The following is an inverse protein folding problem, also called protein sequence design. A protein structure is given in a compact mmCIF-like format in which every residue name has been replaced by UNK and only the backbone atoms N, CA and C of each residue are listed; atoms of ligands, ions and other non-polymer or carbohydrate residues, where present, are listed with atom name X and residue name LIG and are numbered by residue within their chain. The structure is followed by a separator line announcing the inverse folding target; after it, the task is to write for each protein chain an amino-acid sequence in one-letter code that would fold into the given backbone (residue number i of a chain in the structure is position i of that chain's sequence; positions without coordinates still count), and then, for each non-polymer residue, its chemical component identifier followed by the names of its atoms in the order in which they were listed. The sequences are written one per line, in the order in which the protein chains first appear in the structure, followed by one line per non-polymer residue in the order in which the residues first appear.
data_IF_270904073303
#
_entry.id   IF_270904073303
#
_cell.length_a   1.000
_cell.length_b   1.000
_cell.length_c   1.000
_cell.angle_alpha   90.00
_cell.angle_beta   90.00
_cell.angle_gamma   90.00
#
_symmetry.space_group_name_H-M   'P 1'
#
loop_
_entity.id
_entity.type
_entity.pdbx_description
1 polymer ?
#
# COMPACT_ATOMS: atom_id res chain seq x y z
N UNK A 1 6.88 18.28 -23.12
CA UNK A 1 5.33 18.97 -22.33
C UNK A 1 5.84 18.39 -21.25
N UNK A 2 5.49 19.33 -19.81
CA UNK A 2 5.33 18.68 -18.68
C UNK A 2 3.75 18.33 -18.03
N UNK A 3 3.84 16.99 -18.20
CA UNK A 3 2.51 16.39 -17.86
C UNK A 3 1.66 17.24 -16.76
N UNK A 4 0.62 18.22 -16.57
CA UNK A 4 0.20 18.56 -16.04
C UNK A 4 -0.32 17.58 -14.79
N UNK A 5 0.05 16.77 -13.80
CA UNK A 5 -0.91 15.69 -12.92
C UNK A 5 -2.00 15.89 -12.48
N UNK A 6 -3.19 15.56 -12.15
CA UNK A 6 -4.10 15.61 -10.98
C UNK A 6 -3.93 15.38 -9.94
N UNK A 7 -4.88 15.97 -8.58
CA UNK A 7 -4.10 15.64 -7.73
C UNK A 7 -4.92 14.19 -6.87
N UNK A 8 -5.45 13.19 -8.01
CA UNK A 8 -5.56 11.81 -7.34
C UNK A 8 -4.70 11.59 -8.54
N UNK A 9 -3.98 11.45 -9.39
CA UNK A 9 -3.01 10.86 -10.15
C UNK A 9 -1.75 11.06 -9.93
N UNK A 10 -1.51 12.09 -9.03
CA UNK A 10 -0.54 12.31 -7.49
C UNK A 10 -0.40 11.44 -6.82
N UNK A 11 -1.86 11.43 -6.42
CA UNK A 11 -1.84 9.96 -4.94
C UNK A 11 -1.09 8.54 -5.86
N UNK A 12 -1.59 8.15 -7.06
CA UNK A 12 -1.83 6.63 -7.60
C UNK A 12 -0.24 7.29 -8.17
N UNK A 13 0.76 8.21 -8.11
CA UNK A 13 1.79 8.23 -8.46
C UNK A 13 2.75 7.95 -7.65
N UNK A 14 2.50 8.32 -6.38
CA UNK A 14 3.36 8.14 -5.23
C UNK A 14 3.20 6.68 -4.95
N UNK A 15 2.38 6.03 -5.03
CA UNK A 15 2.19 4.65 -4.65
C UNK A 15 2.98 3.70 -5.51
N UNK A 16 2.98 4.11 -7.23
CA UNK A 16 3.49 3.51 -8.04
C UNK A 16 4.91 3.93 -7.78
N UNK A 17 5.49 4.55 -7.85
CA UNK A 17 6.40 5.18 -7.87
C UNK A 17 7.36 4.77 -6.45
N UNK A 18 6.63 4.15 -4.96
CA UNK A 18 7.11 3.51 -4.24
C UNK A 18 7.04 2.21 -4.19
N UNK A 19 6.04 1.46 -5.44
CA UNK A 19 6.03 0.05 -5.05
C UNK A 19 7.13 -0.30 -6.30
N UNK A 20 7.64 0.40 -7.38
CA UNK A 20 8.90 0.60 -8.22
C UNK A 20 10.09 0.05 -7.65
N UNK A 21 10.74 -1.29 -8.13
CA UNK A 21 12.28 -1.17 -7.24
C UNK A 21 11.87 -1.40 -6.12
N UNK A 22 11.05 -2.03 -5.17
CA UNK A 22 10.84 -2.50 -3.68
C UNK A 22 12.21 -3.27 -3.23
N UNK A 23 12.33 -3.97 -3.81
CA UNK A 23 13.69 -4.97 -3.67
C UNK A 23 15.04 -3.69 -3.30
N UNK A 24 15.24 -3.03 -3.92
CA UNK A 24 16.38 -2.07 -4.28
C UNK A 24 16.11 -0.80 -3.47
N UNK A 25 15.31 -0.70 -2.59
CA UNK A 25 14.75 0.78 -1.93
C UNK A 25 15.91 0.51 -0.78
N UNK A 26 16.89 1.66 -0.59
CA UNK A 26 17.68 1.62 0.61
C UNK A 26 18.03 3.32 1.22
N UNK A 27 17.75 3.27 2.36
CA UNK A 27 17.53 2.39 3.69
C UNK A 27 15.88 2.59 3.30
N UNK A 28 15.39 1.10 3.17
CA UNK A 28 13.93 0.98 3.28
C UNK A 28 12.86 1.14 4.33
N UNK A 29 13.11 1.29 5.42
CA UNK A 29 12.21 1.93 6.98
C UNK A 29 11.88 3.55 6.60
N UNK A 30 13.46 4.24 5.64
CA UNK A 30 13.25 5.61 6.04
C UNK A 30 12.24 6.17 4.74
N UNK A 31 12.60 4.96 3.70
CA UNK A 31 11.76 5.56 2.40
C UNK A 31 10.21 5.17 2.79
N UNK A 32 10.25 4.11 3.48
CA UNK A 32 9.05 3.73 3.80
C UNK A 32 8.00 5.10 4.64
N UNK A 33 8.86 5.42 5.62
CA UNK A 33 7.97 6.61 6.43
C UNK A 33 7.92 7.57 5.32
N UNK A 34 8.50 8.34 4.30
CA UNK A 34 8.46 9.13 3.43
C UNK A 34 7.30 9.22 2.56
N UNK A 35 7.19 7.78 2.22
CA UNK A 35 5.86 6.94 1.18
C UNK A 35 4.95 7.07 2.16
N UNK A 36 4.60 7.04 3.26
CA UNK A 36 3.30 6.98 4.31
C UNK A 36 3.19 8.73 4.52
N UNK A 37 4.07 9.67 4.55
CA UNK A 37 4.02 10.65 4.97
C UNK A 37 3.65 11.55 3.39
N UNK A 38 3.70 11.22 2.20
CA UNK A 38 3.47 11.19 1.32
C UNK A 38 2.46 11.16 0.68
N UNK A 39 1.87 9.96 0.80
CA UNK A 39 0.69 9.34 0.72
C UNK A 39 -0.51 9.99 1.33
N UNK A 40 -0.21 10.08 3.00
CA UNK A 40 -1.39 10.66 3.86
C UNK A 40 -1.04 11.72 3.75
N UNK A 41 -0.91 12.97 3.55
CA UNK A 41 -0.34 14.26 3.00
C UNK A 41 -0.99 14.50 2.03
N UNK A 42 -0.78 13.64 0.53
CA UNK A 42 -1.45 14.05 -0.48
C UNK A 42 -2.78 13.75 -0.43
N UNK A 43 -3.63 12.27 -0.05
CA UNK A 43 -5.06 12.28 0.40
C UNK A 43 -5.55 13.40 1.41
N UNK A 44 -5.07 13.77 1.99
CA UNK A 44 -5.23 15.28 2.85
C UNK A 44 -5.94 16.08 2.14
N UNK A 45 -5.10 16.69 1.22
CA UNK A 45 -5.05 17.84 0.32
C UNK A 45 -6.26 17.24 -1.28
N UNK A 46 -6.26 16.17 -1.16
CA UNK A 46 -7.45 15.75 -2.27
C UNK A 46 -8.73 15.90 -1.77
N UNK A 47 -8.51 15.69 -0.48
CA UNK A 47 -10.09 15.84 0.20
C UNK A 47 -10.26 17.12 0.42
N UNK A 48 -9.30 17.85 1.04
CA UNK A 48 -9.30 19.62 0.87
C UNK A 48 -9.80 19.97 -0.14
N UNK A 49 -9.34 19.55 -1.41
CA UNK A 49 -9.56 20.77 -2.35
C UNK A 49 -11.08 21.02 -3.07
N UNK A 50 -11.79 19.83 -2.27
CA UNK A 50 -13.23 20.44 -2.74
C UNK A 50 -14.20 20.37 -1.41
N UNK A 51 -13.67 21.70 -0.35
CA UNK A 51 -14.15 21.71 0.76
C UNK A 51 -15.90 21.71 0.65
N UNK A 52 -16.16 22.65 -0.34
CA UNK A 52 -18.02 22.83 -0.20
C UNK A 52 -18.52 21.90 -1.03
N UNK A 53 -17.96 21.14 -1.74
CA UNK A 53 -18.78 19.66 -3.07
C UNK A 53 -18.22 18.60 -2.53
N UNK A 54 -19.12 17.93 -1.80
CA UNK A 54 -19.07 16.59 -1.30
C UNK A 54 -19.08 15.55 -2.25
N UNK A 55 -19.61 15.76 -3.58
CA UNK A 55 -20.39 14.89 -4.51
C UNK A 55 -18.50 14.97 -4.71
N UNK A 56 -18.25 15.36 -5.74
CA UNK A 56 -17.10 16.03 -6.02
C UNK A 56 -15.64 14.91 -5.15
N UNK A 57 -16.14 15.51 -4.09
CA UNK A 57 -14.53 15.21 -3.17
C UNK A 57 -14.57 13.53 -3.01
N UNK A 58 -15.76 12.76 -2.86
CA UNK A 58 -16.28 11.32 -2.84
C UNK A 58 -15.53 10.82 -4.24
N UNK A 59 -16.01 11.37 -5.21
CA UNK A 59 -15.93 10.86 -6.49
C UNK A 59 -14.16 10.50 -6.98
N UNK A 60 -13.85 11.91 -6.41
CA UNK A 60 -12.24 11.52 -6.42
C UNK A 60 -11.55 11.07 -5.95
N UNK A 61 -11.85 11.18 -4.70
CA UNK A 61 -10.95 10.05 -3.28
C UNK A 61 -11.38 8.51 -3.98
N UNK A 62 -12.60 8.16 -4.22
CA UNK A 62 -13.09 6.57 -4.74
C UNK A 62 -11.99 6.50 -6.16
N UNK A 63 -12.08 7.23 -6.67
CA UNK A 63 -11.22 7.30 -8.12
C UNK A 63 -9.71 6.99 -7.54
N UNK A 64 -9.15 7.71 -6.82
CA UNK A 64 -7.63 7.57 -6.19
C UNK A 64 -7.34 6.65 -5.61
N UNK A 65 -8.12 5.66 -4.35
CA UNK A 65 -8.26 4.58 -4.14
C UNK A 65 -8.55 3.55 -5.07
N UNK A 66 -9.34 3.44 -6.20
CA UNK A 66 -8.97 2.04 -6.96
C UNK A 66 -7.67 2.23 -7.41
N UNK A 67 -7.22 3.74 -7.80
CA UNK A 67 -6.09 3.73 -8.55
C UNK A 67 -4.58 3.09 -7.76
N UNK A 68 -4.82 3.24 -6.28
CA UNK A 68 -3.64 2.73 -5.33
C UNK A 68 -3.96 0.94 -5.64
N UNK A 69 -5.29 0.79 -5.34
CA UNK A 69 -5.74 -0.73 -5.74
C UNK A 69 -5.21 -1.25 -6.77
N UNK A 70 -4.81 -1.03 -7.76
CA UNK A 70 -4.66 -1.23 -9.22
C UNK A 70 -3.26 -1.16 -9.02
N UNK A 71 -2.55 -0.56 -8.18
CA UNK A 71 -0.93 -0.35 -8.62
C UNK A 71 -0.31 -0.79 -7.68
N UNK A 72 -0.83 -1.49 -6.48
CA UNK A 72 -0.16 -2.58 -5.84
C UNK A 72 -0.91 -3.46 -6.34
N UNK A 73 -1.88 -4.02 -6.79
CA UNK A 73 -1.83 -5.51 -7.25
C UNK A 73 -1.08 -5.74 -8.74
N UNK A 74 -1.00 -4.62 -9.12
CA UNK A 74 0.46 -4.52 -10.29
C UNK A 74 1.40 -5.21 -9.93
N UNK A 75 2.25 -4.11 -8.16
CA UNK A 75 3.36 -4.65 -7.67
C UNK A 75 3.30 -6.49 -7.31
N UNK A 76 2.23 -6.50 -6.16
CA UNK A 76 2.23 -8.25 -6.19
C UNK A 76 2.40 -9.58 -6.94
N UNK A 77 1.69 -8.78 -8.28
CA UNK A 77 1.73 -9.96 -9.38
C UNK A 77 3.06 -9.65 -9.92
N UNK A 78 4.20 -8.72 -9.81
CA UNK A 78 5.22 -8.32 -10.59
C UNK A 78 6.38 -9.16 -9.44
N UNK A 79 5.88 -9.18 -7.80
CA UNK A 79 6.71 -9.55 -6.62
C UNK A 79 7.73 -11.06 -6.87
N UNK A 80 8.91 -11.13 -7.04
CA UNK A 80 9.23 -12.17 -6.51
C UNK A 80 9.36 -12.93 -5.25
N UNK A 81 8.37 -13.57 -5.19
CA UNK A 81 7.90 -14.50 -4.11
C UNK A 81 8.95 -15.51 -3.23
N UNK A 82 10.19 -15.35 -4.19
CA UNK A 82 11.09 -16.61 -3.79
C UNK A 82 11.96 -15.68 -2.91
N UNK A 83 12.12 -14.31 -2.84
CA UNK A 83 12.68 -13.90 -2.05
C UNK A 83 12.18 -13.22 -0.71
N UNK A 84 12.86 -13.50 0.15
CA UNK A 84 12.68 -13.42 1.29
C UNK A 84 12.56 -11.75 1.73
N UNK A 85 13.22 -10.81 1.01
CA UNK A 85 13.27 -9.71 1.45
C UNK A 85 12.26 -8.92 0.54
N UNK A 86 11.73 -9.00 -0.60
CA UNK A 86 11.17 -8.69 -1.59
C UNK A 86 9.67 -9.02 -1.09
N UNK A 87 9.60 -10.16 -0.26
CA UNK A 87 8.36 -10.28 0.05
C UNK A 87 7.81 -9.14 1.80
N UNK A 88 8.81 -9.65 2.23
CA UNK A 88 9.08 -8.96 4.34
C UNK A 88 8.38 -6.61 3.78
N UNK A 89 9.20 -6.71 2.27
CA UNK A 89 9.21 -5.04 1.57
C UNK A 89 7.82 -4.82 1.25
N UNK A 90 7.29 -6.11 0.53
CA UNK A 90 5.58 -5.85 0.09
C UNK A 90 5.13 -5.90 1.08
N UNK A 91 5.03 -7.08 2.49
CA UNK A 91 4.04 -6.77 3.08
C UNK A 91 3.82 -5.29 4.12
N UNK A 92 4.86 -5.08 4.53
CA UNK A 92 5.48 -3.45 5.17
C UNK A 92 4.51 -2.17 3.88
N UNK A 93 4.89 -2.52 3.07
CA UNK A 93 4.22 -1.49 2.25
C UNK A 93 2.84 -1.55 2.23
N UNK A 94 2.22 -2.85 2.17
CA UNK A 94 0.75 -2.96 2.28
C UNK A 94 0.11 -2.87 3.30
N UNK A 95 0.88 -3.17 4.43
CA UNK A 95 0.42 -2.42 5.90
C UNK A 95 0.37 -1.18 6.29
N UNK A 96 1.43 -0.68 5.82
CA UNK A 96 1.68 1.20 6.06
C UNK A 96 0.65 1.39 5.24
N UNK A 97 0.11 1.28 4.07
CA UNK A 97 -0.57 1.67 3.14
C UNK A 97 -2.01 1.89 3.75
N UNK A 98 -2.16 0.17 4.10
CA UNK A 98 -3.44 0.29 4.90
C UNK A 98 -4.09 0.91 5.70
N UNK A 99 -2.78 1.20 6.72
CA UNK A 99 -3.11 1.91 8.34
C UNK A 99 -3.28 3.20 7.82
N UNK A 100 -3.00 4.18 6.56
CA UNK A 100 -2.93 5.53 6.38
C UNK A 100 -4.04 5.41 5.53
N UNK A 101 -4.73 4.35 4.62
CA UNK A 101 -6.28 4.46 4.32
C UNK A 101 -7.08 4.25 5.75
N UNK A 102 -7.08 3.23 6.62
CA UNK A 102 -7.69 3.24 7.55
C UNK A 102 -7.83 4.78 8.51
N UNK A 103 -6.76 5.45 8.89
CA UNK A 103 -7.12 6.44 9.40
C UNK A 103 -8.00 7.67 8.40
N UNK A 104 -8.45 7.09 7.44
CA UNK A 104 -9.37 8.03 6.82
C UNK A 104 -10.92 7.80 6.96
N UNK A 105 -11.04 6.11 7.38
CA UNK A 105 -12.43 5.36 7.83
C UNK A 105 -12.75 6.06 8.93
N UNK A 106 -11.95 6.65 9.90
CA UNK A 106 -12.62 7.40 11.36
C UNK A 106 -12.53 8.52 11.08
N UNK A 107 -12.31 9.59 10.08
CA UNK A 107 -12.58 10.53 9.62
C UNK A 107 -13.96 10.81 9.42
N UNK A 108 -14.75 12.23 9.28
CA UNK A 108 -15.85 12.76 8.89
C UNK A 108 -15.64 13.23 7.96
N UNK A 109 -14.89 13.62 6.59
CA UNK A 109 -14.18 14.04 5.87
C UNK A 109 -14.80 13.44 4.50
N UNK A 110 -14.99 12.23 4.68
CA UNK A 110 -15.64 11.24 3.63
C UNK A 110 -16.46 10.36 4.06
N UNK A 111 -17.87 11.14 3.17
CA UNK A 111 -19.22 10.64 3.78
C UNK A 111 -19.32 9.19 3.41
N UNK A 112 -19.08 8.87 1.94
CA UNK A 112 -19.39 7.16 1.67
C UNK A 112 -17.95 6.68 2.03
N UNK A 113 -18.27 5.77 2.56
CA UNK A 113 -16.60 5.03 3.29
C UNK A 113 -16.87 3.21 2.63
N UNK A 114 -17.89 3.19 1.59
CA UNK A 114 -17.99 2.30 1.00
C UNK A 114 -16.82 1.26 0.03
N UNK A 115 -16.16 2.21 -0.62
CA UNK A 115 -14.99 2.05 -1.60
C UNK A 115 -14.11 2.20 -0.34
N UNK A 116 -13.63 2.99 0.39
CA UNK A 116 -12.45 2.69 1.35
C UNK A 116 -12.29 1.40 2.21
N UNK A 117 -13.72 1.16 2.52
CA UNK A 117 -13.83 -0.08 3.48
C UNK A 117 -13.34 -1.38 2.38
N UNK A 118 -13.90 -1.81 1.80
CA UNK A 118 -13.46 -2.47 0.11
C UNK A 118 -12.09 -2.78 -0.03
N UNK A 119 -11.84 -1.10 0.12
CA UNK A 119 -9.98 -1.26 -0.70
C UNK A 119 -8.95 -1.69 0.59
N UNK A 120 -9.20 -0.78 1.63
CA UNK A 120 -8.66 -1.44 2.83
C UNK A 120 -9.07 -3.19 3.34
N UNK A 121 -10.16 -3.57 3.26
CA UNK A 121 -10.43 -4.79 3.21
C UNK A 121 -9.37 -5.83 2.43
N UNK A 122 -9.43 -5.33 1.12
CA UNK A 122 -8.83 -6.37 -0.34
C UNK A 122 -7.45 -6.36 0.58
N UNK A 123 -6.81 -4.86 0.55
CA UNK A 123 -5.30 -4.59 0.97
C UNK A 123 -4.93 -5.61 2.97
N UNK A 124 -6.03 -5.94 3.42
CA UNK A 124 -5.76 -6.49 4.71
C UNK A 124 -5.92 -8.54 4.02
N UNK A 125 -6.80 -8.69 3.30
CA UNK A 125 -6.81 -9.82 2.95
C UNK A 125 -5.12 -10.66 1.94
N UNK A 126 -4.60 -9.99 1.41
CA UNK A 126 -3.32 -9.79 0.55
C UNK A 126 -2.30 -9.81 1.61
N UNK A 127 -2.17 -8.84 2.49
CA UNK A 127 -1.32 -9.46 3.43
C UNK A 127 -1.13 -10.33 4.38
N UNK A 128 -2.75 -10.76 4.95
CA UNK A 128 -2.46 -12.24 5.23
C UNK A 128 -2.08 -13.54 4.23
N UNK A 129 -2.66 -12.84 2.86
CA UNK A 129 -2.00 -14.33 1.70
C UNK A 129 -0.57 -14.45 1.74
N UNK A 130 0.01 -13.51 1.69
CA UNK A 130 1.07 -13.32 1.49
C UNK A 130 2.26 -13.35 2.73
N UNK A 131 1.75 -13.51 4.21
CA UNK A 131 1.85 -13.36 5.58
C UNK A 131 2.20 -15.25 5.50
N UNK A 132 0.77 -15.81 4.78
CA UNK A 132 0.69 -17.37 4.70
C UNK A 132 1.67 -18.25 3.60
N UNK A 133 2.05 -17.35 2.68
CA UNK A 133 3.20 -17.54 1.43
C UNK A 133 4.46 -17.47 2.55
N UNK A 134 4.40 -16.41 3.17
CA UNK A 134 6.09 -16.06 3.48
C UNK A 134 6.62 -17.55 4.56
N UNK A 135 5.48 -17.62 5.39
CA UNK A 135 5.47 -18.82 6.55
C UNK A 135 5.38 -20.33 6.04
N UNK A 136 4.85 -20.38 4.64
CA UNK A 136 5.03 -21.66 3.74
C UNK A 136 6.09 -21.89 3.54
N UNK A 137 7.08 -20.93 2.96
CA UNK A 137 8.27 -20.65 2.37
C UNK A 137 9.54 -20.64 3.12
N UNK A 138 10.10 -20.09 4.12
CA UNK A 138 10.24 -19.53 4.86
C UNK A 138 10.49 -19.96 6.31
N UNK A 139 9.19 -20.66 6.63
CA UNK A 139 9.05 -20.46 8.06
C UNK A 139 9.93 -22.17 7.95
N UNK A 140 10.25 -23.43 7.35
CA UNK A 140 10.27 -24.40 7.61
C UNK A 140 12.08 -24.53 7.23
N UNK A 141 12.93 -23.90 6.83
CA UNK A 141 14.33 -23.27 6.80
C UNK A 141 14.93 -22.95 8.05
N UNK A 142 14.02 -22.61 8.64
CA UNK A 142 15.14 -22.33 10.38
C UNK A 142 14.48 -24.03 10.98
N UNK A 143 13.61 -24.64 10.38
CA UNK A 143 13.23 -26.16 11.25
C UNK A 143 13.95 -27.08 11.18
N UNK A 144 14.30 -26.95 9.70
CA UNK A 144 15.80 -27.76 8.66
C UNK A 144 17.06 -27.75 9.51
N UNK A 145 17.48 -26.20 9.36
CA UNK A 145 18.74 -26.06 9.97
C UNK A 145 18.84 -26.29 11.32
N UNK A 146 17.85 -25.72 12.30
CA UNK A 146 17.44 -26.63 13.58
C UNK A 146 17.84 -28.07 13.89
N UNK A 147 17.53 -28.81 12.79
CA UNK A 147 17.76 -30.34 12.64
C UNK A 147 18.94 -30.71 12.68
N UNK A 148 19.66 -29.78 11.75
CA UNK A 148 21.43 -30.08 11.38
C UNK A 148 22.11 -29.83 12.55
N UNK A 149 22.08 -28.73 13.49
CA UNK A 149 23.08 -28.55 14.12
C UNK A 149 22.58 -28.96 15.83
N UNK A 150 21.14 -30.22 15.65
CA UNK A 150 20.64 -30.70 17.01
C UNK A 150 20.81 -32.01 16.97
N UNK A 151 21.99 -32.13 16.79
CA UNK A 151 23.00 -33.51 17.73
C UNK A 151 23.89 -32.94 18.64
#
# INVERSE_FOLDING_TARGET
MDRIYSIEERVILIVREFVEDLPQKEPFPSLLSDYRFRLKSKLVELINQFATDTQARNVSFDSALEGVLKSLEESINKADLEDRKSIERLIRTLEETNEVLKEFLYGDQIRDKSTLSKVSGRIGQWVESLRMEYKRRFGSILSKIKALFGR
#
